data_IF_181997108416
#
_entry.id   IF_181997108416
#
_cell.length_a   1.000
_cell.length_b   1.000
_cell.length_c   1.000
_cell.angle_alpha   90.00
_cell.angle_beta   90.00
_cell.angle_gamma   90.00
#
_symmetry.space_group_name_H-M   'P 1'
#
loop_
_entity.id
_entity.type
_entity.pdbx_description
1 polymer ?
#
# COMPACT_ATOMS: atom_id res chain seq x y z
N UNK A 1 -42.40 48.26 -23.56
CA UNK A 1 -40.92 48.01 -22.36
C UNK A 1 -42.33 47.88 -20.82
N UNK A 2 -41.74 46.93 -20.01
CA UNK A 2 -42.16 45.94 -18.75
C UNK A 2 -43.00 44.80 -19.31
N UNK A 3 -43.06 43.64 -18.71
CA UNK A 3 -43.21 41.94 -19.05
C UNK A 3 -44.38 42.09 -17.56
N UNK A 4 -44.41 40.71 -17.99
CA UNK A 4 -45.12 39.28 -17.44
C UNK A 4 -46.53 39.32 -16.97
N UNK A 5 -47.37 38.23 -16.94
CA UNK A 5 -47.07 36.64 -17.33
C UNK A 5 -48.20 36.01 -16.98
N UNK A 6 -49.07 35.13 -17.08
CA UNK A 6 -50.16 34.20 -16.80
C UNK A 6 -49.21 32.90 -17.14
N UNK A 7 -49.51 31.91 -16.65
CA UNK A 7 -48.99 30.42 -16.25
C UNK A 7 -50.91 29.43 -16.72
N UNK A 8 -50.66 28.84 -17.42
CA UNK A 8 -51.96 27.64 -17.41
C UNK A 8 -51.04 26.11 -17.77
N UNK A 9 -51.61 25.17 -17.36
CA UNK A 9 -51.14 23.39 -17.35
C UNK A 9 -51.91 23.11 -18.35
N UNK A 10 -51.22 21.47 -18.60
CA UNK A 10 -51.56 20.16 -19.01
C UNK A 10 -52.01 19.65 -20.21
N UNK A 11 -51.09 19.32 -20.85
CA UNK A 11 -51.75 17.47 -21.34
C UNK A 11 -50.46 16.81 -22.18
N UNK A 12 -49.96 16.12 -21.23
CA UNK A 12 -49.59 14.23 -21.77
C UNK A 12 -49.66 13.93 -23.07
N UNK A 13 -48.36 13.33 -22.95
CA UNK A 13 -47.54 12.00 -23.28
C UNK A 13 -47.42 12.03 -25.00
N UNK A 14 -46.06 11.95 -25.24
CA UNK A 14 -46.21 10.37 -25.73
C UNK A 14 -44.37 10.49 -25.46
N UNK A 15 -43.64 9.27 -25.54
CA UNK A 15 -42.30 8.64 -25.13
C UNK A 15 -41.57 9.07 -26.77
N UNK A 16 -40.38 9.23 -26.32
CA UNK A 16 -39.33 8.48 -27.53
C UNK A 16 -37.88 8.76 -26.52
N UNK A 17 -37.63 7.57 -26.38
CA UNK A 17 -36.17 7.22 -25.86
C UNK A 17 -35.11 8.13 -26.75
N UNK A 18 -34.12 8.92 -25.92
CA UNK A 18 -32.92 9.50 -26.81
C UNK A 18 -32.00 8.53 -25.41
N UNK A 19 -30.94 7.75 -25.88
CA UNK A 19 -30.27 7.23 -25.81
C UNK A 19 -28.50 8.31 -25.63
N UNK A 20 -28.17 8.64 -24.38
CA UNK A 20 -26.92 9.13 -24.61
C UNK A 20 -25.79 8.82 -24.99
N UNK A 21 -25.47 9.15 -26.21
CA UNK A 21 -24.43 9.73 -26.89
C UNK A 21 -22.75 9.96 -25.81
N UNK A 22 -22.38 9.34 -25.26
CA UNK A 22 -21.68 9.56 -24.58
C UNK A 22 -20.83 8.44 -24.64
N UNK A 23 -20.28 7.53 -25.51
CA UNK A 23 -19.05 6.34 -26.12
C UNK A 23 -18.05 7.48 -26.71
N UNK A 24 -17.49 8.33 -25.91
CA UNK A 24 -15.82 8.91 -26.51
C UNK A 24 -15.26 7.47 -26.59
N UNK A 25 -14.59 7.45 -28.08
CA UNK A 25 -13.84 6.73 -28.80
C UNK A 25 -12.32 7.34 -27.61
N UNK A 26 -12.03 5.64 -26.83
CA UNK A 26 -10.59 5.93 -26.47
C UNK A 26 -9.72 6.18 -27.54
N UNK A 27 -9.15 7.86 -27.84
CA UNK A 27 -7.90 8.21 -28.69
C UNK A 27 -6.94 6.89 -29.08
N UNK A 28 -7.06 6.22 -30.31
CA UNK A 28 -5.96 4.96 -30.22
C UNK A 28 -5.08 5.51 -30.80
N UNK A 29 -3.64 5.24 -29.88
CA UNK A 29 -2.20 5.88 -30.95
C UNK A 29 -2.04 5.14 -32.26
N UNK A 30 -1.34 5.87 -32.87
CA UNK A 30 -0.58 5.50 -34.46
C UNK A 30 0.12 4.48 -34.30
N UNK A 31 -0.07 3.64 -34.80
CA UNK A 31 1.01 2.37 -34.63
C UNK A 31 2.02 2.22 -34.35
N UNK A 32 2.93 3.49 -35.63
CA UNK A 32 4.34 4.29 -35.26
C UNK A 32 5.16 4.59 -33.64
N UNK A 33 3.78 4.72 -32.70
CA UNK A 33 3.95 4.89 -31.82
C UNK A 33 4.20 3.78 -30.41
N UNK A 34 3.25 3.01 -30.80
CA UNK A 34 3.93 1.70 -30.31
C UNK A 34 5.50 0.88 -30.72
N UNK A 35 5.32 1.01 -31.49
CA UNK A 35 6.43 -0.08 -32.80
C UNK A 35 7.56 0.72 -32.32
N UNK A 36 7.69 2.35 -31.56
CA UNK A 36 8.55 3.57 -31.51
C UNK A 36 8.51 2.73 -29.72
N UNK A 37 7.57 2.81 -28.91
CA UNK A 37 7.58 2.75 -27.30
C UNK A 37 8.55 1.17 -27.37
N UNK A 38 7.98 -0.10 -27.78
CA UNK A 38 8.32 -1.24 -27.56
C UNK A 38 9.82 -1.14 -28.16
N UNK A 39 10.84 -0.75 -29.27
CA UNK A 39 12.10 -0.15 -29.44
C UNK A 39 12.78 0.27 -28.31
N UNK A 40 12.21 1.01 -27.92
CA UNK A 40 12.98 2.08 -26.69
C UNK A 40 12.41 0.75 -25.65
N UNK A 41 11.65 0.03 -24.86
CA UNK A 41 11.63 -0.75 -24.04
C UNK A 41 12.83 -2.35 -24.01
N UNK A 42 13.30 -2.23 -25.59
CA UNK A 42 14.31 -3.10 -25.77
C UNK A 42 15.41 -2.32 -25.47
N UNK A 43 15.69 -1.22 -25.60
CA UNK A 43 16.63 -0.23 -25.68
C UNK A 43 17.31 -0.20 -23.75
N UNK A 44 16.26 0.13 -22.99
CA UNK A 44 16.00 -0.04 -21.67
C UNK A 44 16.51 -1.65 -20.77
N UNK A 45 15.89 -2.43 -21.71
CA UNK A 45 16.16 -4.18 -21.26
C UNK A 45 14.43 -4.34 -20.45
N UNK A 46 14.04 -5.28 -21.44
CA UNK A 46 12.77 -6.19 -21.36
C UNK A 46 12.45 -7.03 -19.48
N UNK A 47 14.01 -7.16 -19.26
CA UNK A 47 13.96 -8.05 -18.28
C UNK A 47 14.09 -6.96 -16.74
N UNK A 48 13.90 -5.68 -17.16
CA UNK A 48 13.99 -4.92 -15.80
C UNK A 48 12.18 -4.17 -15.97
N UNK A 49 11.71 -4.32 -16.98
CA UNK A 49 9.74 -4.11 -16.54
C UNK A 49 9.25 -4.93 -16.29
N UNK A 50 8.56 -4.46 -15.05
CA UNK A 50 7.95 -5.41 -14.09
C UNK A 50 6.77 -5.05 -14.65
N UNK A 51 6.29 -4.44 -15.24
CA UNK A 51 4.32 -4.29 -15.54
C UNK A 51 4.59 -3.32 -17.12
N UNK A 52 3.03 -3.30 -17.42
CA UNK A 52 2.95 -2.06 -18.76
C UNK A 52 1.32 -2.31 -18.21
N UNK A 53 0.53 -1.02 -18.37
CA UNK A 53 -0.90 -0.63 -18.90
C UNK A 53 -1.24 0.18 -19.29
N UNK A 54 -2.55 0.49 -19.94
CA UNK A 54 -3.28 1.19 -20.17
C UNK A 54 -3.35 1.06 -21.82
N UNK A 55 -3.46 2.36 -23.25
CA UNK A 55 -3.75 1.70 -24.01
C UNK A 55 -2.50 1.21 -25.04
N UNK A 56 -2.60 -0.18 -25.31
CA UNK A 56 -1.71 -1.22 -26.19
C UNK A 56 -0.85 -1.74 -25.09
N UNK A 57 -1.02 -1.87 -23.46
CA UNK A 57 0.24 -2.17 -22.55
C UNK A 57 0.96 -1.16 -22.24
N UNK A 58 0.87 -0.19 -23.06
CA UNK A 58 2.69 0.86 -23.09
C UNK A 58 2.60 2.48 -22.34
N UNK A 59 0.78 2.67 -21.89
CA UNK A 59 0.58 4.00 -21.83
C UNK A 59 1.08 3.99 -20.12
N UNK A 60 1.22 3.44 -19.47
CA UNK A 60 2.10 3.27 -18.17
C UNK A 60 2.99 1.91 -17.57
N UNK A 61 4.43 2.32 -18.03
CA UNK A 61 5.36 1.28 -17.91
C UNK A 61 6.19 1.44 -16.10
N UNK A 62 6.10 0.32 -15.27
CA UNK A 62 7.19 0.06 -14.55
C UNK A 62 8.30 -0.90 -14.76
N UNK A 63 9.33 0.00 -14.53
CA UNK A 63 10.97 -0.78 -14.29
C UNK A 63 11.42 -0.59 -13.04
N UNK A 64 12.28 -1.85 -12.72
CA UNK A 64 12.52 -2.06 -11.41
C UNK A 64 14.48 -1.57 -11.60
N UNK A 65 14.61 -1.04 -11.09
CA UNK A 65 15.74 0.24 -11.35
C UNK A 65 16.48 -0.76 -9.46
N UNK A 66 18.20 -1.30 -9.98
CA UNK A 66 18.47 -1.07 -8.82
C UNK A 66 19.89 -0.05 -8.58
N UNK A 67 19.44 0.51 -7.33
CA UNK A 67 20.68 1.41 -6.55
C UNK A 67 22.28 0.72 -6.39
N UNK A 68 23.32 1.85 -6.33
CA UNK A 68 24.14 1.06 -5.73
C UNK A 68 24.75 0.48 -4.72
N UNK A 69 23.91 0.18 -3.47
CA UNK A 69 23.56 -0.60 -2.53
C UNK A 69 23.40 -1.68 -3.02
N UNK A 70 22.20 -2.31 -4.51
CA UNK A 70 21.60 -3.36 -4.51
C UNK A 70 20.05 -3.32 -4.10
N UNK A 71 19.31 -1.77 -3.63
CA UNK A 71 18.07 -1.43 -3.54
C UNK A 71 17.40 -1.95 -4.75
N UNK A 72 16.11 -2.12 -4.58
CA UNK A 72 15.35 -1.90 -5.79
C UNK A 72 14.37 -0.79 -5.51
N UNK A 73 14.81 -0.25 -6.64
CA UNK A 73 13.42 0.82 -6.71
C UNK A 73 12.41 0.54 -7.82
N UNK A 74 11.06 0.69 -7.49
CA UNK A 74 10.36 0.84 -9.04
C UNK A 74 9.85 2.50 -9.58
N UNK A 75 10.15 2.35 -10.44
CA UNK A 75 10.08 3.81 -11.67
C UNK A 75 8.81 3.14 -12.49
N UNK A 76 7.19 4.18 -12.24
CA UNK A 76 6.75 4.45 -13.16
C UNK A 76 7.05 5.44 -13.65
N UNK A 77 6.67 5.51 -15.36
CA UNK A 77 6.93 6.31 -16.17
C UNK A 77 5.35 5.90 -17.20
N UNK A 78 4.27 7.20 -16.97
CA UNK A 78 3.42 7.70 -17.89
C UNK A 78 3.61 8.18 -19.00
N UNK A 79 3.18 7.77 -19.69
CA UNK A 79 2.97 8.19 -21.64
C UNK A 79 1.73 8.96 -21.49
N UNK A 80 2.14 10.20 -21.90
CA UNK A 80 1.02 11.34 -22.54
C UNK A 80 1.10 10.87 -23.86
N UNK A 81 -0.32 11.62 -24.17
CA UNK A 81 -0.86 10.94 -25.93
C UNK A 81 0.08 11.85 -26.73
N UNK A 82 0.76 13.06 -26.45
CA UNK A 82 1.37 13.53 -27.36
C UNK A 82 3.32 13.45 -27.03
N UNK A 83 3.34 12.38 -26.42
CA UNK A 83 4.67 11.65 -26.14
C UNK A 83 5.30 11.39 -27.96
N UNK A 84 6.50 11.83 -27.83
CA UNK A 84 7.83 12.23 -26.83
C UNK A 84 7.48 13.88 -27.00
N UNK A 85 6.75 14.37 -27.62
CA UNK A 85 6.77 15.56 -27.53
C UNK A 85 6.69 16.87 -26.06
N UNK A 86 6.00 15.86 -25.06
CA UNK A 86 6.17 16.58 -23.82
C UNK A 86 6.56 15.02 -22.96
N UNK A 87 6.99 15.50 -22.35
CA UNK A 87 7.96 14.28 -20.89
C UNK A 87 6.64 13.53 -20.57
N UNK A 88 7.51 12.54 -19.88
CA UNK A 88 6.45 11.17 -19.28
C UNK A 88 6.33 11.64 -17.84
N UNK A 89 5.47 11.50 -17.26
CA UNK A 89 5.15 11.60 -15.76
C UNK A 89 6.04 10.99 -14.90
N UNK A 90 6.65 10.86 -13.66
CA UNK A 90 7.10 10.24 -13.16
C UNK A 90 6.76 9.88 -11.82
N UNK A 91 6.34 8.38 -11.44
CA UNK A 91 6.42 7.99 -9.75
C UNK A 91 7.17 7.30 -9.72
N UNK A 92 7.55 7.52 -7.99
CA UNK A 92 8.89 6.20 -7.33
C UNK A 92 8.75 6.72 -5.89
N UNK A 93 8.75 5.47 -5.29
CA UNK A 93 8.95 5.60 -3.42
C UNK A 93 10.33 6.14 -3.59
N UNK A 94 10.54 7.80 -3.70
CA UNK A 94 11.46 8.52 -3.32
C UNK A 94 11.50 9.85 -2.63
N UNK A 95 12.01 10.24 -1.93
CA UNK A 95 11.89 11.63 -1.28
C UNK A 95 11.33 12.63 -2.11
N UNK A 96 11.66 13.21 -3.39
CA UNK A 96 11.80 13.92 -3.90
C UNK A 96 12.20 13.12 -5.66
N UNK A 97 11.52 13.42 -7.03
CA UNK A 97 11.98 13.33 -8.14
C UNK A 97 12.79 13.99 -8.60
N UNK A 98 13.79 13.89 -9.93
CA UNK A 98 14.30 14.47 -10.44
C UNK A 98 13.61 15.35 -11.27
N UNK A 99 14.31 16.72 -11.57
CA UNK A 99 13.85 17.18 -12.53
C UNK A 99 14.10 16.50 -13.87
N UNK A 100 13.64 16.02 -15.03
CA UNK A 100 13.61 15.28 -15.81
C UNK A 100 13.99 16.13 -16.97
N UNK A 101 15.48 16.50 -17.33
CA UNK A 101 15.90 16.99 -18.93
C UNK A 101 15.12 16.18 -19.66
N UNK A 102 14.43 17.27 -20.83
CA UNK A 102 13.61 16.31 -21.69
C UNK A 102 13.55 17.06 -23.15
N UNK A 103 13.57 16.28 -23.83
CA UNK A 103 13.42 16.97 -25.51
C UNK A 103 12.50 16.65 -26.37
N UNK A 104 12.21 16.76 -27.40
CA UNK A 104 11.79 15.72 -28.38
C UNK A 104 12.60 14.33 -28.97
N UNK A 105 13.85 14.73 -28.84
CA UNK A 105 14.60 13.00 -29.07
C UNK A 105 14.76 12.55 -28.18
N UNK A 106 14.41 12.70 -27.05
CA UNK A 106 14.65 12.13 -25.91
C UNK A 106 13.71 10.69 -25.43
N UNK A 107 14.16 9.92 -24.83
CA UNK A 107 13.81 8.09 -24.79
C UNK A 107 13.39 7.80 -23.22
N UNK A 108 12.89 6.78 -23.05
CA UNK A 108 12.49 6.03 -21.79
C UNK A 108 13.73 5.73 -21.67
N UNK A 109 15.31 5.32 -21.85
CA UNK A 109 16.47 5.32 -21.96
C UNK A 109 17.08 6.27 -20.56
N UNK A 110 16.98 7.63 -21.26
CA UNK A 110 17.18 8.53 -21.08
C UNK A 110 16.74 8.80 -19.84
N UNK A 111 15.48 8.63 -19.34
CA UNK A 111 14.74 8.82 -18.11
C UNK A 111 15.21 7.71 -16.86
N UNK A 112 14.93 6.39 -17.34
CA UNK A 112 15.87 5.25 -17.22
C UNK A 112 17.46 6.09 -16.16
N UNK A 113 18.36 5.83 -17.03
CA UNK A 113 19.75 6.94 -17.14
C UNK A 113 19.94 7.82 -15.75
N UNK A 114 18.38 9.07 -16.35
CA UNK A 114 18.88 10.43 -15.43
C UNK A 114 17.89 9.41 -13.40
N UNK A 115 17.45 8.64 -13.66
CA UNK A 115 16.71 8.54 -12.28
C UNK A 115 18.03 7.23 -11.80
N UNK A 116 18.87 6.92 -12.53
CA UNK A 116 19.69 6.14 -11.70
C UNK A 116 20.71 7.10 -10.92
N UNK A 117 21.19 8.34 -11.92
CA UNK A 117 21.78 9.41 -11.66
C UNK A 117 21.26 9.65 -10.35
N UNK A 118 19.85 9.77 -10.26
CA UNK A 118 19.08 10.22 -8.80
C UNK A 118 19.36 9.55 -7.78
N UNK A 119 19.32 8.36 -7.99
CA UNK A 119 19.40 7.26 -6.68
C UNK A 119 20.71 7.26 -6.31
N UNK A 120 21.70 7.75 -6.99
CA UNK A 120 22.87 8.38 -6.51
C UNK A 120 22.91 9.40 -5.36
N UNK A 121 22.70 10.32 -5.79
CA UNK A 121 21.87 11.41 -4.97
C UNK A 121 21.45 10.99 -3.70
N UNK A 122 20.82 10.31 -3.98
CA UNK A 122 20.00 10.41 -2.61
C UNK A 122 20.36 9.06 -1.45
N UNK A 123 21.58 8.73 -1.86
CA UNK A 123 22.62 7.65 -1.07
C UNK A 123 22.80 8.18 0.28
N UNK A 124 22.87 9.56 0.51
CA UNK A 124 23.45 9.86 1.46
C UNK A 124 22.62 9.84 2.37
N UNK A 125 20.91 10.31 2.12
CA UNK A 125 19.66 10.59 3.03
C UNK A 125 19.58 9.62 3.49
N UNK A 126 20.05 8.23 2.42
CA UNK A 126 18.87 6.73 3.16
C UNK A 126 19.49 6.30 3.77
N UNK A 127 21.38 6.77 4.04
CA UNK A 127 22.03 6.48 5.03
C UNK A 127 21.50 6.83 6.45
N UNK A 128 21.49 8.26 6.43
CA UNK A 128 21.55 8.76 7.55
C UNK A 128 19.93 7.78 7.91
N UNK A 129 18.38 7.86 7.32
CA UNK A 129 17.28 7.85 7.46
C UNK A 129 17.90 5.85 8.15
N UNK A 130 18.47 5.28 7.87
CA UNK A 130 18.58 3.52 8.05
C UNK A 130 19.26 3.80 9.48
N UNK A 131 20.46 4.40 9.42
CA UNK A 131 21.11 4.72 10.79
C UNK A 131 20.37 5.41 11.95
N UNK A 132 19.31 6.03 11.70
CA UNK A 132 18.52 6.53 12.63
C UNK A 132 17.71 5.60 13.17
N UNK A 133 17.29 4.35 12.12
CA UNK A 133 15.70 3.21 12.06
C UNK A 133 16.66 2.35 13.14
N UNK A 134 18.07 2.15 13.07
CA UNK A 134 18.97 1.64 13.31
C UNK A 134 19.16 1.58 14.93
N UNK A 135 19.27 3.14 15.32
CA UNK A 135 20.15 3.67 16.46
C UNK A 135 19.03 4.13 17.48
N UNK A 136 17.46 4.95 17.05
CA UNK A 136 17.21 5.58 17.98
C UNK A 136 15.80 4.79 17.85
N UNK A 137 15.49 4.82 18.97
CA UNK A 137 13.98 4.07 19.03
C UNK A 137 12.76 4.67 18.10
N UNK A 138 12.85 4.23 17.26
CA UNK A 138 11.79 4.91 15.86
C UNK A 138 10.17 4.35 16.28
N UNK A 139 9.23 4.72 16.88
CA UNK A 139 7.59 3.98 17.43
C UNK A 139 6.81 4.23 15.78
N UNK A 140 7.27 5.34 14.87
CA UNK A 140 6.74 5.59 13.41
C UNK A 140 7.22 6.13 12.54
N UNK A 141 6.88 5.81 11.40
CA UNK A 141 7.07 4.42 10.66
C UNK A 141 7.30 3.13 11.62
N UNK A 142 6.52 2.06 11.34
CA UNK A 142 6.79 0.49 11.93
C UNK A 142 7.26 -0.24 11.01
N UNK A 143 7.42 0.77 9.41
CA UNK A 143 7.72 0.12 8.04
C UNK A 143 7.84 0.81 7.15
N UNK A 144 8.77 1.87 7.89
CA UNK A 144 9.08 2.83 6.62
C UNK A 144 10.08 2.92 5.09
N UNK A 145 9.37 3.67 4.24
CA UNK A 145 9.28 3.35 2.80
C UNK A 145 10.44 4.79 2.34
N UNK A 146 11.06 4.29 1.04
CA UNK A 146 12.48 5.67 0.71
C UNK A 146 11.89 6.84 0.63
N UNK A 147 10.65 7.54 0.37
CA UNK A 147 10.05 8.13 0.33
C UNK A 147 10.01 8.95 2.00
N UNK A 148 10.07 8.39 2.64
CA UNK A 148 9.74 8.78 3.63
C UNK A 148 10.81 9.64 4.66
N UNK A 149 10.55 11.03 4.54
CA UNK A 149 11.67 12.01 5.60
C UNK A 149 10.99 11.91 7.00
N UNK A 150 9.95 11.52 7.46
CA UNK A 150 10.15 11.96 9.27
C UNK A 150 10.31 10.05 9.99
N UNK A 151 10.21 10.61 10.98
CA UNK A 151 10.60 9.54 12.41
C UNK A 151 10.04 10.17 13.57
N UNK A 152 9.30 9.26 14.25
CA UNK A 152 8.60 9.59 15.65
C UNK A 152 9.50 8.80 16.38
N UNK A 153 10.26 9.76 17.16
CA UNK A 153 11.35 8.63 17.92
C UNK A 153 10.65 8.86 19.71
N UNK A 154 11.30 7.99 20.09
CA UNK A 154 10.61 7.77 21.61
C UNK A 154 11.74 8.41 22.57
N UNK A 155 11.49 9.59 23.47
CA UNK A 155 12.46 10.31 24.63
C UNK A 155 12.03 9.56 25.73
N UNK A 156 11.14 8.85 25.94
CA UNK A 156 10.32 8.20 27.53
C UNK A 156 9.56 9.25 27.80
N UNK A 157 9.16 8.41 29.26
CA UNK A 157 7.90 9.33 29.87
C UNK A 157 6.84 9.89 28.63
N UNK A 158 6.31 8.77 27.91
CA UNK A 158 5.41 9.25 27.07
C UNK A 158 5.58 10.84 26.03
N UNK A 159 6.97 11.29 25.99
CA UNK A 159 7.15 12.04 25.55
C UNK A 159 7.94 11.56 24.02
N UNK A 160 8.06 12.53 22.77
CA UNK A 160 8.34 11.52 21.44
C UNK A 160 8.91 12.87 20.95
N UNK A 161 10.04 12.92 20.07
CA UNK A 161 10.32 13.91 18.99
C UNK A 161 9.34 13.31 17.68
N UNK A 162 9.31 13.98 16.63
CA UNK A 162 8.72 14.04 15.14
C UNK A 162 9.86 14.91 14.70
N UNK A 163 10.63 14.14 13.83
CA UNK A 163 12.16 14.33 13.28
C UNK A 163 11.34 14.56 11.98
N UNK A 164 12.07 14.90 11.11
CA UNK A 164 12.18 16.04 9.49
C UNK A 164 13.13 15.83 9.14
N UNK A 165 13.62 15.33 8.63
CA UNK A 165 14.79 15.14 7.51
C UNK A 165 14.68 15.44 6.37
N UNK A 166 15.39 16.76 6.02
CA UNK A 166 15.62 17.38 4.84
C UNK A 166 16.40 16.20 3.74
N UNK A 167 15.78 15.55 2.67
CA UNK A 167 16.64 14.54 2.02
C UNK A 167 17.36 15.37 0.88
N UNK A 168 17.33 16.54 0.33
CA UNK A 168 18.43 17.49 0.01
C UNK A 168 19.62 17.66 0.55
N UNK A 169 19.66 17.80 1.86
CA UNK A 169 21.07 18.13 3.08
C UNK A 169 20.69 17.47 4.16
N UNK A 170 20.90 16.00 4.01
CA UNK A 170 20.34 15.04 4.87
C UNK A 170 21.28 15.32 6.72
N UNK A 171 22.76 16.13 6.18
CA UNK A 171 23.47 16.10 7.69
C UNK A 171 22.96 17.11 8.21
N UNK A 172 21.98 18.06 7.52
CA UNK A 172 21.52 19.44 7.82
C UNK A 172 20.93 19.63 9.44
N UNK A 173 20.30 20.49 10.27
CA UNK A 173 19.87 20.86 11.63
C UNK A 173 18.36 20.33 10.71
N UNK A 174 17.96 19.06 11.42
CA UNK A 174 16.57 18.49 11.34
C UNK A 174 15.16 19.57 11.72
N UNK A 175 14.15 19.63 11.07
CA UNK A 175 13.06 20.16 11.45
C UNK A 175 12.34 18.91 12.68
N UNK A 176 11.71 19.48 13.79
CA UNK A 176 11.68 18.66 14.55
C UNK A 176 10.19 19.57 15.37
N UNK A 177 9.44 18.29 15.98
CA UNK A 177 8.45 18.55 16.34
C UNK A 177 8.66 17.93 18.06
N UNK A 178 8.40 18.53 18.99
CA UNK A 178 8.30 17.84 20.32
C UNK A 178 6.87 17.55 20.54
N UNK A 179 6.16 16.39 21.32
CA UNK A 179 5.16 15.95 21.56
C UNK A 179 5.14 15.29 22.76
N UNK A 180 4.59 15.11 23.81
CA UNK A 180 4.01 14.48 25.45
C UNK A 180 3.39 15.67 26.62
N UNK A 181 3.74 15.58 27.60
CA UNK A 181 3.54 15.71 28.71
C UNK A 181 4.28 16.58 29.33
N UNK A 182 3.90 17.79 30.43
CA UNK A 182 4.76 18.76 30.34
C UNK A 182 6.15 18.68 31.25
N UNK A 183 7.14 19.79 31.24
CA UNK A 183 8.04 19.39 32.04
C UNK A 183 9.30 18.79 31.78
N UNK A 184 9.26 18.06 31.18
CA UNK A 184 10.45 17.18 30.68
C UNK A 184 10.47 17.93 29.49
N UNK A 185 9.37 17.98 28.85
CA UNK A 185 9.43 18.58 27.28
C UNK A 185 10.33 20.27 27.33
N UNK A 186 9.25 21.01 28.21
CA UNK A 186 10.07 22.23 28.08
C UNK A 186 11.86 22.62 28.32
N UNK A 187 12.56 21.52 28.75
CA UNK A 187 13.58 21.17 29.27
C UNK A 187 14.23 20.82 27.72
N UNK A 188 13.62 20.11 26.80
CA UNK A 188 14.31 19.24 26.01
C UNK A 188 13.82 20.65 24.99
N UNK A 189 12.99 21.35 24.91
CA UNK A 189 12.90 22.17 23.74
C UNK A 189 13.45 23.53 24.16
N UNK A 190 13.94 23.94 25.31
CA UNK A 190 14.85 24.82 25.70
C UNK A 190 16.30 24.47 25.23
N UNK A 191 16.63 23.14 25.63
CA UNK A 191 17.89 22.30 25.04
C UNK A 191 18.24 22.82 23.73
N UNK A 192 17.54 22.59 23.06
CA UNK A 192 16.99 22.19 21.31
C UNK A 192 17.33 24.16 20.97
N UNK A 193 16.33 24.82 21.51
CA UNK A 193 16.99 26.16 20.88
C UNK A 193 18.71 26.79 21.56
N UNK A 194 18.91 26.28 22.19
CA UNK A 194 20.03 26.61 23.17
C UNK A 194 21.13 26.08 22.15
N UNK A 195 21.11 24.99 21.90
CA UNK A 195 22.16 24.44 21.78
C UNK A 195 22.20 23.17 19.96
N UNK A 196 21.32 23.98 19.36
CA UNK A 196 20.72 23.58 17.90
C UNK A 196 22.17 24.34 17.12
N UNK A 197 22.30 25.30 17.13
CA UNK A 197 23.86 25.85 16.81
C UNK A 197 24.78 24.67 16.57
N UNK A 198 25.07 23.64 17.67
CA UNK A 198 26.56 23.11 17.80
C UNK A 198 26.21 21.63 16.95
N UNK A 199 24.71 21.47 16.53
CA UNK A 199 24.76 20.78 14.92
C UNK A 199 25.94 20.69 13.96
N UNK A 200 26.45 19.84 13.53
CA UNK A 200 27.39 19.39 12.86
C UNK A 200 26.99 18.66 11.75
N UNK A 201 27.47 18.31 10.39
CA UNK A 201 28.08 17.77 9.05
C UNK A 201 28.52 16.71 9.85
N UNK A 202 29.38 16.81 10.35
CA UNK A 202 30.82 15.78 10.26
C UNK A 202 30.26 15.19 11.30
N UNK A 203 29.09 14.68 12.26
CA UNK A 203 29.04 14.33 13.19
C UNK A 203 27.99 13.24 13.26
N UNK A 204 27.69 12.13 13.63
CA UNK A 204 26.86 11.01 13.61
C UNK A 204 25.37 11.31 13.88
N UNK A 205 24.53 11.56 13.73
CA UNK A 205 22.91 11.76 13.58
C UNK A 205 22.82 12.14 15.11
N UNK A 206 22.82 10.91 15.50
CA UNK A 206 22.44 10.51 16.94
C UNK A 206 23.19 11.10 17.92
N UNK A 207 24.13 11.14 17.53
CA UNK A 207 25.35 11.86 19.06
C UNK A 207 25.13 13.59 19.13
N UNK A 208 24.80 13.82 17.24
CA UNK A 208 24.29 15.56 17.15
C UNK A 208 23.02 15.66 17.58
N UNK A 209 21.96 14.78 17.81
CA UNK A 209 20.81 14.76 18.36
C UNK A 209 20.70 14.45 19.97
N UNK A 210 21.42 14.03 20.57
CA UNK A 210 21.95 13.73 22.14
C UNK A 210 22.48 14.99 22.63
N UNK A 211 23.72 15.73 21.68
CA UNK A 211 24.38 16.84 21.75
C UNK A 211 23.28 18.26 22.53
N UNK A 212 22.24 18.05 20.96
CA UNK A 212 21.34 19.12 20.99
C UNK A 212 20.16 19.27 22.12
N UNK A 213 19.94 18.04 22.27
CA UNK A 213 18.81 17.96 22.81
C UNK A 213 19.28 17.90 24.97
N UNK A 214 20.99 17.64 24.93
CA UNK A 214 21.41 17.74 26.03
C UNK A 214 20.67 16.28 27.29
N UNK A 215 20.20 15.16 26.35
CA UNK A 215 19.40 14.13 26.97
C UNK A 215 20.43 12.91 25.91
N UNK A 216 20.23 11.86 27.08
CA UNK A 216 20.83 10.39 26.60
C UNK A 216 19.72 10.08 25.95
N UNK A 217 19.44 9.82 24.66
CA UNK A 217 18.59 9.22 23.97
C UNK A 217 18.31 7.54 24.57
N UNK A 218 16.93 7.57 24.46
CA UNK A 218 16.99 5.67 24.85
C UNK A 218 16.83 4.94 23.83
N UNK A 219 17.87 3.69 23.93
CA UNK A 219 17.80 2.64 23.00
C UNK A 219 16.65 2.68 22.19
N UNK A 220 16.37 1.36 21.21
CA UNK A 220 15.08 1.15 20.71
C UNK A 220 15.04 -0.06 21.76
N UNK A 221 13.80 -0.72 21.98
CA UNK A 221 13.81 -1.55 23.03
C UNK A 221 14.54 -3.22 22.38
N UNK A 222 15.85 -3.52 23.37
CA UNK A 222 16.41 -5.22 22.85
C UNK A 222 15.43 -6.02 22.63
N UNK A 223 15.18 -5.61 21.69
CA UNK A 223 14.07 -7.17 21.18
C UNK A 223 14.61 -9.34 21.97
N UNK A 224 14.12 -9.21 23.03
CA UNK A 224 13.93 -10.27 24.09
C UNK A 224 12.86 -10.31 23.13
N UNK A 225 12.63 -10.94 22.11
CA UNK A 225 11.57 -12.24 21.61
C UNK A 225 11.69 -13.29 22.31
N UNK A 226 10.73 -12.70 23.71
CA UNK A 226 10.20 -13.59 24.52
C UNK A 226 8.18 -13.44 24.49
N UNK A 227 8.03 -14.35 22.96
CA UNK A 227 6.77 -14.94 23.26
C UNK A 227 5.30 -13.49 22.66
N UNK A 228 5.66 -12.90 21.41
CA UNK A 228 4.48 -12.12 21.24
C UNK A 228 4.56 -12.78 19.45
N UNK A 229 5.40 -13.70 19.57
CA UNK A 229 5.22 -14.41 18.11
C UNK A 229 3.98 -15.68 17.73
N UNK A 230 3.27 -15.79 19.18
CA UNK A 230 2.18 -16.47 19.04
C UNK A 230 0.87 -16.04 17.98
N UNK A 231 0.68 -16.57 17.19
CA UNK A 231 -0.11 -16.36 16.06
C UNK A 231 -2.01 -16.19 16.52
N UNK A 232 -2.28 -14.88 16.76
CA UNK A 232 -3.53 -15.26 16.43
C UNK A 232 -4.78 -16.25 15.75
N UNK A 233 -5.85 -16.46 15.71
CA UNK A 233 -6.66 -17.12 15.14
C UNK A 233 -6.91 -16.15 13.76
N UNK A 234 -6.89 -16.60 12.82
CA UNK A 234 -7.22 -15.57 11.83
C UNK A 234 -8.73 -15.46 10.99
N UNK A 235 -9.56 -16.11 11.98
CA UNK A 235 -11.56 -15.74 12.11
C UNK A 235 -11.53 -15.34 13.87
N UNK A 236 -10.96 -16.02 14.77
CA UNK A 236 -11.52 -15.44 16.06
C UNK A 236 -10.30 -14.20 16.93
N UNK A 237 -9.53 -14.24 16.08
CA UNK A 237 -8.54 -13.20 16.94
C UNK A 237 -8.12 -13.39 18.37
N UNK A 238 -8.45 -14.60 18.80
CA UNK A 238 -7.90 -15.13 19.79
C UNK A 238 -6.48 -15.81 20.28
N UNK A 239 -5.59 -15.85 20.99
CA UNK A 239 -4.49 -17.04 20.83
C UNK A 239 -5.28 -18.55 21.36
N UNK A 240 -6.09 -18.63 22.66
CA UNK A 240 -6.71 -19.46 22.68
C UNK A 240 -8.31 -19.43 22.67
N UNK A 241 -8.83 -20.42 22.49
CA UNK A 241 -10.32 -20.95 22.72
C UNK A 241 -10.85 -20.67 23.80
N UNK A 242 -11.67 -20.46 24.40
CA UNK A 242 -12.73 -20.41 25.96
C UNK A 242 -12.85 -21.46 26.48
N UNK A 243 -12.51 -21.38 27.57
CA UNK A 243 -12.72 -22.98 28.07
C UNK A 243 -13.72 -23.28 28.69
N UNK A 244 -14.65 -24.29 27.93
CA UNK A 244 -16.01 -24.73 27.83
C UNK A 244 -15.94 -26.46 27.67
N UNK A 245 -16.57 -26.65 28.18
CA UNK A 245 -17.21 -28.31 28.42
C UNK A 245 -17.62 -28.56 26.89
N UNK A 246 -18.68 -27.52 25.73
CA UNK A 246 -19.06 -28.10 24.73
C UNK A 246 -17.96 -28.26 23.80
N UNK A 247 -16.52 -28.07 24.10
CA UNK A 247 -15.60 -27.49 23.51
C UNK A 247 -14.38 -29.41 23.22
N UNK A 248 -14.83 -30.12 24.30
CA UNK A 248 -13.97 -31.16 25.00
C UNK A 248 -12.70 -30.88 24.78
N UNK A 249 -11.82 -31.93 23.96
CA UNK A 249 -10.57 -31.95 23.62
C UNK A 249 -9.75 -30.53 23.43
N UNK A 250 -10.36 -29.59 22.58
CA UNK A 250 -10.00 -28.07 22.20
C UNK A 250 -10.49 -26.75 22.54
N UNK A 251 -11.06 -27.52 24.10
CA UNK A 251 -11.37 -26.32 25.54
C UNK A 251 -9.58 -25.53 25.32
N UNK A 252 -9.80 -24.11 25.42
CA UNK A 252 -8.35 -23.85 26.04
C UNK A 252 -7.34 -24.07 24.66
N UNK A 253 -7.78 -24.47 23.92
CA UNK A 253 -6.32 -24.52 22.74
C UNK A 253 -6.00 -23.91 21.67
N UNK A 254 -4.61 -23.84 21.28
CA UNK A 254 -3.95 -22.60 20.47
C UNK A 254 -4.27 -22.86 19.45
N UNK A 255 -3.67 -21.51 18.48
CA UNK A 255 -4.25 -22.34 16.88
C UNK A 255 -3.06 -23.35 16.48
N UNK A 256 -4.03 -24.57 15.99
CA UNK A 256 -3.59 -25.89 15.34
C UNK A 256 -3.38 -26.03 14.20
N UNK A 257 -4.04 -25.48 13.00
CA UNK A 257 -3.76 -24.99 11.81
C UNK A 257 -3.30 -24.35 10.87
N UNK A 258 -2.11 -24.08 10.56
CA UNK A 258 -2.00 -22.81 9.32
C UNK A 258 -1.95 -23.01 7.81
N UNK A 259 -2.06 -22.13 7.10
CA UNK A 259 -2.60 -21.93 5.57
C UNK A 259 -1.34 -22.52 5.29
N UNK A 260 -1.04 -23.52 4.22
CA UNK A 260 -0.33 -24.22 3.14
C UNK A 260 0.29 -23.21 1.97
N UNK A 261 -0.67 -21.96 2.20
CA UNK A 261 -0.11 -21.13 0.66
C UNK A 261 1.22 -20.44 1.27
N UNK A 262 2.58 -20.66 0.73
CA UNK A 262 3.47 -19.96 0.97
C UNK A 262 3.78 -18.27 1.74
N UNK A 263 2.85 -17.82 0.51
CA UNK A 263 2.77 -16.25 0.98
C UNK A 263 1.55 -15.54 1.95
N UNK A 264 0.75 -16.72 2.71
CA UNK A 264 -0.35 -16.33 3.63
C UNK A 264 0.00 -16.42 4.68
N UNK A 265 0.85 -18.02 5.60
CA UNK A 265 0.82 -18.15 6.67
C UNK A 265 0.32 -17.55 8.34
N UNK A 266 -1.39 -17.53 7.56
CA UNK A 266 -2.05 -17.52 8.77
C UNK A 266 -2.16 -18.58 9.40
N UNK A 267 -2.41 -18.08 10.90
CA UNK A 267 -2.79 -19.82 11.55
C UNK A 267 -4.41 -19.44 12.06
N UNK A 268 -5.12 -20.54 12.46
CA UNK A 268 -6.57 -21.11 12.75
C UNK A 268 -6.59 -22.04 13.85
N UNK A 269 -7.48 -21.76 14.59
CA UNK A 269 -7.99 -22.99 15.48
C UNK A 269 -8.91 -24.19 14.16
N UNK A 270 -8.75 -25.21 14.40
CA UNK A 270 -9.60 -25.88 14.01
C UNK A 270 -10.50 -25.95 13.63
N UNK A 271 -11.16 -25.76 14.95
CA UNK A 271 -12.92 -25.35 15.46
C UNK A 271 -13.20 -24.50 14.30
N UNK A 272 -12.80 -23.07 14.64
CA UNK A 272 -13.01 -21.90 13.89
C UNK A 272 -13.32 -22.13 12.48
N UNK A 273 -12.07 -22.95 11.86
CA UNK A 273 -11.87 -22.75 10.42
C UNK A 273 -13.18 -23.74 9.96
N UNK A 274 -13.46 -24.90 10.85
CA UNK A 274 -14.53 -26.00 10.33
C UNK A 274 -16.20 -25.66 10.39
N UNK A 275 -16.21 -24.49 11.20
CA UNK A 275 -17.38 -23.93 11.73
C UNK A 275 -17.59 -23.08 10.08
N UNK A 276 -16.37 -22.00 9.74
CA UNK A 276 -16.74 -21.34 8.89
C UNK A 276 -16.79 -21.71 7.71
N UNK A 277 -16.12 -23.09 7.34
CA UNK A 277 -15.98 -23.73 6.29
C UNK A 277 -17.72 -24.92 6.07
N UNK A 278 -18.23 -24.94 6.80
CA UNK A 278 -19.50 -25.13 7.15
C UNK A 278 -20.80 -24.36 6.90
N UNK A 279 -20.19 -22.79 7.38
CA UNK A 279 -20.77 -21.61 7.30
C UNK A 279 -21.35 -21.31 5.71
N UNK A 280 -20.35 -21.32 4.85
CA UNK A 280 -19.99 -21.14 3.01
C UNK A 280 -21.05 -22.19 2.33
N UNK A 281 -22.27 -21.97 2.05
CA UNK A 281 -22.95 -22.55 1.87
C UNK A 281 -23.09 -23.02 -0.09
N UNK A 282 -21.77 -23.48 -0.01
CA UNK A 282 -21.53 -24.30 -1.32
C UNK A 282 -20.81 -25.69 -1.30
N UNK A 283 -20.22 -26.20 -0.06
CA UNK A 283 -19.91 -27.35 0.15
C UNK A 283 -19.93 -28.88 0.21
N UNK A 284 -21.18 -28.89 -0.66
CA UNK A 284 -21.99 -30.00 -1.00
C UNK A 284 -21.36 -31.16 -2.24
N UNK A 285 -20.16 -30.62 -2.61
CA UNK A 285 -19.84 -31.68 -3.81
C UNK A 285 -17.95 -31.81 -2.93
N UNK A 286 -17.51 -31.60 -2.06
CA UNK A 286 -16.16 -31.49 -2.23
C UNK A 286 -16.25 -32.38 -0.74
N UNK A 287 -16.73 -33.22 0.29
CA UNK A 287 -16.75 -34.42 0.90
C UNK A 287 -15.81 -35.29 0.49
N UNK A 288 -15.69 -35.40 -0.87
CA UNK A 288 -15.17 -36.96 -1.02
C UNK A 288 -13.49 -36.98 -1.74
N UNK A 289 -12.88 -36.07 -0.87
CA UNK A 289 -11.55 -35.65 -1.17
C UNK A 289 -10.66 -35.51 0.34
N UNK A 290 -11.23 -35.58 1.50
CA UNK A 290 -10.52 -35.61 2.62
C UNK A 290 -10.50 -37.00 3.15
N UNK A 291 -10.86 -37.88 2.49
CA UNK A 291 -11.04 -39.29 3.05
C UNK A 291 -10.05 -40.36 2.04
N UNK A 292 -8.88 -39.74 1.87
CA UNK A 292 -7.64 -40.60 1.17
C UNK A 292 -6.90 -40.56 1.06
N UNK A 293 -5.52 -40.66 2.16
CA UNK A 293 -4.70 -41.10 1.70
C UNK A 293 -4.13 -42.07 1.23
N UNK A 294 -3.00 -41.78 -0.14
CA UNK A 294 -2.74 -42.51 -0.72
C UNK A 294 -2.83 -41.98 -2.04
N UNK A 295 -1.83 -41.23 -2.20
CA UNK A 295 -1.23 -41.32 -3.81
C UNK A 295 0.60 -40.39 -3.77
N UNK A 296 1.50 -40.73 -3.33
CA UNK A 296 2.26 -40.37 -3.83
C UNK A 296 2.58 -40.74 -4.98
N UNK A 297 2.75 -39.28 -5.85
CA UNK A 297 3.51 -39.39 -7.40
C UNK A 297 4.15 -38.03 -7.48
N UNK A 298 5.30 -37.82 -8.09
CA UNK A 298 6.15 -37.39 -8.05
C UNK A 298 6.10 -35.89 -9.37
N UNK A 299 5.84 -35.04 -9.19
CA UNK A 299 6.03 -34.16 -10.70
C UNK A 299 7.02 -32.74 -10.54
N UNK A 300 8.04 -33.02 -10.91
CA UNK A 300 9.12 -31.45 -10.86
C UNK A 300 8.66 -30.72 -11.72
N UNK A 301 8.85 -29.31 -11.93
CA UNK A 301 8.64 -28.53 -12.67
C UNK A 301 9.60 -28.55 -13.81
N UNK A 302 9.02 -28.33 -15.49
CA UNK A 302 9.68 -27.92 -16.24
C UNK A 302 10.35 -26.42 -16.50
N UNK A 303 10.92 -26.37 -17.29
CA UNK A 303 12.47 -25.49 -17.53
C UNK A 303 11.63 -24.00 -18.37
N UNK A 304 12.20 -23.28 -18.24
CA UNK A 304 12.11 -21.38 -18.46
C UNK A 304 12.36 -21.97 -20.36
N UNK A 305 10.62 -21.93 -21.14
CA UNK A 305 11.05 -22.50 -22.45
C UNK A 305 9.84 -21.80 -23.54
N UNK A 306 8.87 -20.91 -22.53
CA UNK A 306 7.33 -20.93 -22.99
C UNK A 306 7.19 -19.36 -22.98
N UNK A 307 8.34 -18.43 -22.77
CA UNK A 307 7.54 -17.01 -22.76
C UNK A 307 7.04 -16.72 -24.15
N UNK A 308 8.21 -16.83 -25.30
CA UNK A 308 8.20 -17.03 -26.60
C UNK A 308 6.64 -17.15 -27.48
N UNK A 309 6.23 -18.53 -26.51
CA UNK A 309 4.92 -19.09 -27.37
C UNK A 309 3.84 -18.39 -26.76
N UNK A 310 3.86 -17.81 -25.95
CA UNK A 310 2.56 -17.02 -25.51
C UNK A 310 1.97 -15.79 -26.46
N UNK A 311 3.49 -15.14 -26.60
CA UNK A 311 3.37 -13.64 -27.66
C UNK A 311 3.01 -14.35 -28.92
N UNK A 312 3.08 -15.19 -29.92
CA UNK A 312 2.72 -15.47 -31.43
C UNK A 312 1.25 -16.09 -31.32
N UNK A 313 1.28 -16.62 -29.91
CA UNK A 313 -0.23 -17.01 -29.90
C UNK A 313 -1.41 -15.77 -29.81
N UNK A 314 -1.05 -14.79 -28.99
CA UNK A 314 -2.30 -13.72 -29.46
C UNK A 314 -2.20 -12.61 -30.41
N UNK A 315 -1.34 -13.09 -31.50
CA UNK A 315 -1.18 -13.02 -32.73
C UNK A 315 -1.78 -13.22 -33.61
N UNK A 316 -1.81 -14.76 -33.59
CA UNK A 316 -2.58 -16.11 -34.96
C UNK A 316 -4.11 -15.73 -34.43
N UNK A 317 -4.55 -15.56 -33.25
CA UNK A 317 -6.35 -16.34 -33.44
C UNK A 317 -7.53 -15.12 -33.27
N UNK A 318 -7.12 -13.74 -33.62
CA UNK A 318 -8.22 -12.34 -33.93
C UNK A 318 -7.27 -12.08 -35.20
N UNK A 319 -8.29 -12.90 -36.62
CA UNK A 319 -8.30 -12.33 -37.83
C UNK A 319 -9.85 -11.09 -37.35
N UNK A 320 -9.81 -9.79 -37.31
CA UNK A 320 -10.59 -9.03 -37.35
C UNK A 320 -11.93 -9.09 -38.67
N UNK A 321 -13.36 -9.98 -38.24
CA UNK A 321 -13.83 -9.45 -39.30
C UNK A 321 -15.24 -8.26 -38.76
N UNK A 322 -15.52 -7.83 -39.59
CA UNK A 322 -16.51 -6.42 -39.52
C UNK A 322 -18.05 -7.66 -39.38
N UNK A 323 -18.68 -6.70 -38.61
CA UNK A 323 -20.60 -7.39 -38.50
C UNK A 323 -20.64 -7.89 -37.13
N UNK A 324 -20.88 -7.09 -36.33
CA UNK A 324 -20.71 -7.47 -34.94
C UNK A 324 -22.55 -7.82 -35.33
N UNK A 325 -22.97 -9.89 -34.05
CA UNK A 325 -23.18 -9.36 -33.11
C UNK A 325 -22.98 -11.22 -32.59
N UNK A 326 -23.12 -11.13 -31.28
CA UNK A 326 -23.62 -12.09 -30.21
C UNK A 326 -23.35 -11.43 -28.88
N UNK A 327 -24.23 -11.39 -28.32
CA UNK A 327 -24.71 -11.01 -27.15
C UNK A 327 -24.06 -12.33 -26.04
N UNK A 328 -23.44 -11.88 -25.01
CA UNK A 328 -24.27 -12.68 -23.66
C UNK A 328 -24.05 -11.83 -22.80
N UNK A 329 -25.02 -11.03 -21.71
CA UNK A 329 -26.04 -11.01 -20.32
C UNK A 329 -24.99 -10.39 -19.79
N UNK A 330 -24.47 -8.76 -20.00
CA UNK A 330 -23.97 -7.86 -18.35
C UNK A 330 -25.41 -8.27 -17.66
N UNK A 331 -25.28 -8.49 -16.41
CA UNK A 331 -25.86 -7.79 -15.41
C UNK A 331 -25.15 -6.95 -14.01
N UNK A 332 -25.66 -5.70 -14.40
CA UNK A 332 -24.89 -4.70 -13.72
C UNK A 332 -25.30 -4.13 -12.24
N UNK A 333 -24.94 -4.07 -11.74
CA UNK A 333 -24.90 -3.11 -10.05
C UNK A 333 -25.04 -3.88 -9.16
N UNK A 334 -24.44 -3.41 -8.03
CA UNK A 334 -24.92 -2.23 -6.96
C UNK A 334 -23.86 -2.37 -5.82
N UNK A 335 -22.98 -1.10 -6.33
CA UNK A 335 -23.01 -0.55 -4.15
C UNK A 335 -24.46 -1.06 -3.35
N UNK A 336 -23.96 -0.68 -2.23
CA UNK A 336 -24.80 -1.01 -0.79
C UNK A 336 -24.09 -1.69 0.14
N UNK A 337 -24.50 -1.85 1.58
CA UNK A 337 -24.67 -0.31 2.11
C UNK A 337 -23.47 -0.40 3.29
N UNK A 338 -23.64 0.92 3.91
CA UNK A 338 -23.33 0.89 5.35
C UNK A 338 -24.72 0.63 6.09
N UNK A 339 -24.56 -0.30 7.26
CA UNK A 339 -26.18 -0.47 8.45
C UNK A 339 -25.23 -1.54 9.00
N UNK A 340 -25.41 -0.90 10.00
CA UNK A 340 -25.86 -0.74 11.60
C UNK A 340 -26.22 -2.09 12.13
N UNK A 341 -26.13 -2.53 13.52
CA UNK A 341 -26.59 -3.41 13.98
C UNK A 341 -27.59 -3.05 14.09
N UNK A 342 -28.25 -4.58 14.64
CA UNK A 342 -29.02 -4.88 16.28
C UNK A 342 -28.57 -5.70 16.79
N UNK A 343 -28.62 -5.42 18.51
CA UNK A 343 -29.83 -5.92 18.89
C UNK A 343 -29.75 -6.95 19.90
N UNK A 344 -29.34 -6.86 21.16
CA UNK A 344 -29.74 -7.19 22.61
C UNK A 344 -29.91 -6.14 23.56
N UNK A 345 -31.10 -5.90 23.49
CA UNK A 345 -31.95 -5.63 24.38
C UNK A 345 -32.45 -7.21 25.34
N UNK A 346 -32.65 -7.58 26.58
CA UNK A 346 -32.33 -6.81 27.73
C UNK A 346 -32.67 -7.95 28.96
N UNK A 347 -31.88 -7.95 30.11
CA UNK A 347 -32.37 -8.28 31.09
C UNK A 347 -32.41 -7.21 32.59
N UNK A 348 -33.49 -6.85 32.44
CA UNK A 348 -34.08 -5.86 33.38
C UNK A 348 -33.86 -6.56 34.96
N UNK A 349 -33.65 -5.86 36.02
CA UNK A 349 -34.46 -5.84 37.37
C UNK A 349 -33.56 -5.34 38.18
N UNK A 350 -34.40 -4.40 39.12
CA UNK A 350 -34.69 -2.74 39.89
C UNK A 350 -34.06 -2.40 41.15
N UNK A 351 -34.59 -1.01 41.09
CA UNK A 351 -34.57 -0.16 42.06
C UNK A 351 -33.22 0.10 43.28
N UNK A 352 -33.52 1.27 43.69
CA UNK A 352 -34.13 2.82 43.72
C UNK A 352 -33.16 3.51 43.86
N UNK A 353 -33.10 4.59 43.62
CA UNK A 353 -33.81 5.80 44.22
C UNK A 353 -33.23 6.57 45.73
N UNK A 354 -32.24 7.92 45.33
CA UNK A 354 -32.78 8.51 46.26
C UNK A 354 -31.30 9.34 46.92
N UNK A 355 -30.83 10.37 46.56
CA UNK A 355 -31.62 11.68 46.02
C UNK A 355 -30.79 12.98 46.27
N UNK A 356 -31.02 13.99 45.63
CA UNK A 356 -30.38 15.11 45.14
C UNK A 356 -30.57 16.02 46.53
N UNK A 357 -29.51 16.93 46.78
CA UNK A 357 -29.73 18.21 47.02
C UNK A 357 -28.33 19.14 46.93
N UNK A 358 -28.84 20.06 45.83
CA UNK A 358 -27.80 21.03 46.13
C UNK A 358 -27.24 21.98 47.87
N UNK A 359 -26.58 22.28 47.57
CA UNK A 359 -26.64 23.67 48.34
C UNK A 359 -24.67 24.23 48.76
N UNK A 360 -24.80 25.05 47.70
CA UNK A 360 -23.50 26.79 47.55
C UNK A 360 -22.60 26.29 47.30
#
# INVERSE_FOLDING_TARGET
MALHATSSRDSVRAAAEGEPEWAGDASRRPAAFYSAVFAQIEEVGWERLVSGKGDGGVSCLVFRILDDQGRNHLLEITLPMNYPSSPPCLVADVPYLPELQWSKGSRLKDVVCQFQEHLKILQDYWSIMDDIDKVLWVVDPTKPTFAMSHRRIALGDDCYLLLHVNARKPRSLPEVRFLGTDGKLDRLITNWRKYCKKWSADKKFHENLSTVLDFALPPPPSVNIEDDEQVDCGICYAKHLPIDDELGTHSGGTTDYTCENPSCSRAFHSVCLRDWLRAITTTRQYVKMINTQEAKTIFLPPPYELVYSMILYFLTIYPFSPDGTSQVVRRSVWELPLLQRPCCREDHRPLKQSSEADFS
#
